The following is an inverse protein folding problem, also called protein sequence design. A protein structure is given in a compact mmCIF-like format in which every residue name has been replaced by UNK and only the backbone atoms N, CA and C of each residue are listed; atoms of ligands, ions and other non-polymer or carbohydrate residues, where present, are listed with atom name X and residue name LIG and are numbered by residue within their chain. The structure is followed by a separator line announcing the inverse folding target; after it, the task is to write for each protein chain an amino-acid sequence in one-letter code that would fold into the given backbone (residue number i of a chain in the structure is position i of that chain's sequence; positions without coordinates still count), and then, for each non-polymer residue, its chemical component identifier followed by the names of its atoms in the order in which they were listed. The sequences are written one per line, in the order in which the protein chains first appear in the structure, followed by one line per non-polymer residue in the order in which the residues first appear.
data_IF_707627884246
#
_entry.id   IF_707627884246
#
_cell.length_a   1.000
_cell.length_b   1.000
_cell.length_c   1.000
_cell.angle_alpha   90.00
_cell.angle_beta   90.00
_cell.angle_gamma   90.00
#
_symmetry.space_group_name_H-M   'P 1'
#
loop_
_entity.id
_entity.type
_entity.pdbx_description
1 polymer ?
#
# COMPACT_ATOMS: atom_id res chain seq x y z
N UNK A 1 -18.95 6.66 -7.67
CA UNK A 1 -17.60 7.28 -7.81
C UNK A 1 -16.81 6.15 -7.80
N UNK A 2 -15.89 6.25 -9.61
CA UNK A 2 -14.76 5.36 -8.97
C UNK A 2 -13.38 6.02 -9.04
N UNK A 3 -12.58 5.83 -8.61
CA UNK A 3 -11.27 6.18 -8.15
C UNK A 3 -9.92 4.88 -8.47
N UNK A 4 -9.07 5.65 -9.38
CA UNK A 4 -7.63 4.75 -9.81
C UNK A 4 -7.02 4.90 -8.67
N UNK A 5 -6.55 3.72 -8.51
CA UNK A 5 -5.43 3.36 -7.02
C UNK A 5 -4.47 2.80 -8.01
N UNK A 6 -2.93 3.24 -7.42
CA UNK A 6 -2.15 2.83 -8.22
C UNK A 6 -0.87 2.36 -6.72
N UNK A 7 -0.89 0.91 -6.65
CA UNK A 7 0.14 0.49 -5.05
C UNK A 7 1.64 -0.08 -5.81
N UNK A 8 2.65 0.58 -5.61
CA UNK A 8 4.12 0.18 -5.74
C UNK A 8 4.23 -0.37 -4.59
N UNK A 9 4.56 -2.17 -4.66
CA UNK A 9 5.03 -2.61 -3.82
C UNK A 9 3.84 -3.65 -3.39
N UNK A 10 3.68 -5.18 -3.53
CA UNK A 10 2.79 -6.49 -3.63
C UNK A 10 2.71 -7.21 -2.49
N UNK A 11 3.51 -7.07 -1.12
CA UNK A 11 3.85 -7.49 0.00
C UNK A 11 2.59 -7.05 0.85
N UNK A 12 2.69 -7.43 1.86
CA UNK A 12 1.66 -7.37 2.99
C UNK A 12 1.15 -5.57 3.31
N UNK A 13 2.29 -4.85 3.39
CA UNK A 13 1.89 -3.70 3.39
C UNK A 13 0.91 -3.00 2.15
N UNK A 14 1.27 -2.75 1.04
CA UNK A 14 0.62 -2.60 -0.46
C UNK A 14 -1.01 -3.58 -0.53
N UNK A 15 -0.99 -4.44 -0.05
CA UNK A 15 -2.37 -5.50 -0.45
C UNK A 15 -2.89 -5.19 1.00
N UNK A 16 -2.51 -4.65 1.84
CA UNK A 16 -3.80 -4.04 3.13
C UNK A 16 -4.18 -3.08 3.11
N UNK A 17 -3.60 -2.09 2.22
CA UNK A 17 -3.97 -0.89 1.55
C UNK A 17 -5.06 -0.96 0.56
N UNK A 18 -4.62 -2.29 -0.65
CA UNK A 18 -5.50 -2.26 -1.13
C UNK A 18 -6.74 -3.21 -0.38
N UNK A 19 -6.87 -4.03 0.12
CA UNK A 19 -8.10 -4.60 0.85
C UNK A 19 -8.43 -3.72 1.63
N UNK A 20 -8.08 -3.06 2.87
CA UNK A 20 -8.57 -1.79 3.36
C UNK A 20 -10.11 -1.10 2.68
N UNK A 21 -9.04 -0.39 1.27
CA UNK A 21 -9.92 0.29 0.73
C UNK A 21 -10.86 -0.46 -0.16
N UNK A 22 -10.59 -1.76 -0.79
CA UNK A 22 -11.43 -2.83 -1.36
C UNK A 22 -12.88 -2.80 -0.85
N UNK A 23 -12.46 -3.25 1.37
CA UNK A 23 -13.92 -3.22 2.29
C UNK A 23 -14.29 -2.09 2.05
N UNK A 24 -14.08 -0.92 1.64
CA UNK A 24 -14.97 0.33 1.94
C UNK A 24 -15.67 0.46 0.70
N UNK A 25 -15.80 -0.12 -0.27
CA UNK A 25 -16.43 0.20 -1.77
C UNK A 25 -18.10 -0.46 -1.28
N UNK A 26 -18.82 0.68 -1.90
CA UNK A 26 -20.42 1.04 -1.68
C UNK A 26 -21.15 1.38 -3.07
N UNK A 27 -21.99 1.94 -2.64
CA UNK A 27 -23.10 2.20 -3.97
C UNK A 27 -22.49 3.55 -5.21
N UNK A 28 -21.97 4.68 -3.94
CA UNK A 28 -21.29 5.66 -3.91
C UNK A 28 -19.99 5.94 -4.23
N UNK A 29 -19.03 4.88 -4.02
CA UNK A 29 -17.86 4.77 -4.11
C UNK A 29 -17.11 3.27 -4.60
N UNK A 30 -16.51 3.31 -5.17
CA UNK A 30 -15.71 1.88 -5.91
C UNK A 30 -14.13 2.13 -6.31
N UNK A 31 -13.29 1.33 -6.13
CA UNK A 31 -12.05 1.23 -6.82
C UNK A 31 -11.64 0.49 -8.20
N UNK A 32 -10.78 1.27 -9.30
CA UNK A 32 -9.74 0.14 -9.97
C UNK A 32 -8.41 0.33 -9.47
N UNK A 33 -7.87 -0.77 -9.21
CA UNK A 33 -6.69 -1.00 -8.41
C UNK A 33 -5.84 -1.20 -9.19
N UNK A 34 -4.60 -0.94 -9.03
CA UNK A 34 -3.24 -1.44 -10.05
C UNK A 34 -2.00 -1.91 -8.65
N UNK A 35 -1.66 -2.72 -8.55
CA UNK A 35 -0.70 -3.22 -7.76
C UNK A 35 0.21 -3.57 -8.72
N UNK A 36 1.86 -2.87 -8.70
CA UNK A 36 2.90 -3.02 -9.37
C UNK A 36 3.92 -3.20 -8.30
N UNK A 37 4.15 -4.63 -8.81
CA UNK A 37 5.67 -5.54 -7.81
C UNK A 37 6.50 -6.27 -8.56
N UNK A 38 7.59 -6.62 -8.36
CA UNK A 38 8.89 -7.44 -8.68
C UNK A 38 8.61 -8.78 -8.29
N UNK A 39 7.70 -9.02 -6.47
CA UNK A 39 7.62 -9.84 -5.98
C UNK A 39 8.83 -10.61 -5.12
N UNK A 40 9.62 -9.19 -4.91
CA UNK A 40 10.79 -9.83 -4.50
C UNK A 40 10.85 -9.16 -2.65
N UNK A 41 9.91 -9.08 -2.24
CA UNK A 41 9.25 -8.40 -0.92
C UNK A 41 10.02 -9.56 -0.03
N UNK A 42 10.69 -9.01 1.28
CA UNK A 42 11.10 -9.46 2.29
C UNK A 42 10.14 -10.50 3.23
N UNK A 43 9.28 -10.29 3.20
CA UNK A 43 8.11 -11.41 3.31
C UNK A 43 8.12 -12.95 3.02
N UNK A 44 8.84 -12.64 2.26
CA UNK A 44 8.75 -14.34 1.50
C UNK A 44 9.84 -15.29 1.74
N UNK A 45 10.96 -14.19 2.82
CA UNK A 45 11.43 -15.05 3.19
C UNK A 45 11.56 -15.45 4.80
N UNK A 46 10.15 -15.16 5.17
CA UNK A 46 9.85 -15.84 6.81
C UNK A 46 8.72 -16.34 7.03
N UNK A 47 8.86 -16.85 8.07
CA UNK A 47 7.67 -17.65 8.48
C UNK A 47 7.48 -16.68 10.46
N UNK A 48 6.04 -16.45 9.53
CA UNK A 48 5.54 -15.41 11.09
C UNK A 48 4.56 -16.14 11.78
N UNK A 49 5.34 -15.41 13.22
CA UNK A 49 4.86 -16.22 14.59
C UNK A 49 3.77 -15.54 15.77
N UNK A 50 3.61 -14.45 15.06
CA UNK A 50 3.48 -12.82 15.94
C UNK A 50 2.54 -12.15 15.04
N UNK A 51 1.73 -12.49 14.53
CA UNK A 51 0.48 -11.75 13.73
C UNK A 51 -0.80 -12.02 14.07
N UNK A 52 -1.59 -12.16 14.63
CA UNK A 52 -3.17 -12.34 15.15
C UNK A 52 -3.87 -12.92 13.49
N UNK A 53 -4.65 -13.96 14.10
CA UNK A 53 -5.63 -14.23 13.26
C UNK A 53 -5.04 -14.97 11.72
N UNK A 54 -3.86 -15.49 11.62
CA UNK A 54 -2.82 -16.52 11.05
C UNK A 54 -2.62 -17.77 12.20
N UNK A 55 -2.52 -18.99 11.50
CA UNK A 55 -1.76 -19.84 12.22
C UNK A 55 -0.42 -19.49 12.08
N UNK A 56 0.12 -20.03 13.75
CA UNK A 56 1.74 -20.03 13.84
C UNK A 56 2.36 -20.71 12.69
N UNK A 57 3.68 -20.06 12.41
CA UNK A 57 4.71 -20.15 11.65
C UNK A 57 4.21 -20.02 9.85
N UNK A 58 3.02 -19.34 9.98
CA UNK A 58 2.37 -18.87 8.74
C UNK A 58 3.67 -18.37 7.72
N UNK A 59 3.81 -19.31 6.39
CA UNK A 59 4.81 -18.75 5.70
C UNK A 59 4.33 -16.79 4.79
N UNK A 60 5.05 -16.40 4.49
CA UNK A 60 4.91 -14.77 3.78
C UNK A 60 4.34 -15.54 2.56
N UNK A 61 4.18 -16.10 1.51
CA UNK A 61 3.46 -16.54 0.05
C UNK A 61 2.23 -16.70 0.62
N UNK A 62 1.95 -17.74 1.91
CA UNK A 62 0.30 -18.00 2.44
C UNK A 62 -0.37 -16.42 2.58
N UNK A 63 0.07 -16.01 3.26
CA UNK A 63 -0.20 -14.70 4.26
C UNK A 63 -0.50 -13.33 3.21
N UNK A 64 0.32 -13.46 1.86
CA UNK A 64 0.26 -12.72 0.30
C UNK A 64 -1.08 -13.34 -0.29
N UNK A 65 -1.71 -14.52 -0.52
CA UNK A 65 -2.15 -15.41 -0.94
C UNK A 65 -3.53 -14.90 -0.25
N UNK A 66 -3.35 -15.37 0.81
CA UNK A 66 -4.80 -14.96 2.06
C UNK A 66 -5.18 -13.50 1.65
N UNK A 67 -4.25 -12.74 1.89
CA UNK A 67 -4.63 -11.24 1.84
C UNK A 67 -5.52 -11.11 0.12
N UNK A 68 -5.17 -11.43 -0.82
CA UNK A 68 -5.51 -11.23 -2.37
C UNK A 68 -6.86 -11.90 -2.45
N UNK A 69 -6.82 -13.28 -1.71
CA UNK A 69 -8.60 -13.90 -1.97
C UNK A 69 -9.13 -12.88 -1.17
N UNK A 70 -9.29 -12.49 0.02
CA UNK A 70 -9.78 -11.63 0.50
C UNK A 70 -10.42 -9.76 0.03
N UNK A 71 -9.20 -9.49 -0.78
CA UNK A 71 -9.59 -8.65 -1.61
C UNK A 71 -10.31 -8.78 -3.16
N UNK A 72 -10.49 -9.84 -3.70
CA UNK A 72 -11.12 -10.53 -4.59
C UNK A 72 -12.46 -10.31 -3.91
N UNK A 73 -12.89 -10.41 -2.62
CA UNK A 73 -14.28 -10.95 -2.19
C UNK A 73 -15.33 -9.64 -2.52
N UNK A 74 -13.86 -8.45 -2.69
CA UNK A 74 -14.45 -6.89 -2.62
C UNK A 74 -14.70 -6.64 -3.98
N UNK A 75 -13.36 -6.47 -4.90
CA UNK A 75 -13.23 -5.99 -6.13
C UNK A 75 -12.25 -6.26 -6.68
N UNK A 76 -12.00 -6.76 -7.77
CA UNK A 76 -10.62 -6.92 -9.04
C UNK A 76 -9.91 -6.49 -8.66
N UNK A 77 -8.72 -6.73 -8.67
CA UNK A 77 -7.28 -6.07 -8.94
C UNK A 77 -6.38 -6.17 -9.83
N UNK A 78 -5.59 -5.36 -10.51
CA UNK A 78 -4.80 -5.95 -11.16
C UNK A 78 -3.51 -6.04 -10.97
N UNK A 79 -2.76 -7.20 -10.70
CA UNK A 79 -1.14 -7.75 -10.22
C UNK A 79 -0.36 -7.43 -11.32
N UNK A 80 0.49 -6.28 -11.31
CA UNK A 80 1.35 -6.20 -12.78
C UNK A 80 2.77 -6.49 -12.01
N UNK A 81 3.44 -7.48 -12.85
CA UNK A 81 4.83 -7.81 -12.05
C UNK A 81 5.70 -7.18 -13.18
N UNK A 82 6.03 -5.47 -12.76
CA UNK A 82 6.79 -4.81 -13.04
C UNK A 82 7.40 -4.07 -12.15
N UNK A 83 8.33 -3.40 -12.28
CA UNK A 83 9.13 -2.62 -11.90
C UNK A 83 8.72 -1.05 -12.30
N UNK A 84 7.93 -0.02 -10.89
CA UNK A 84 7.67 1.02 -11.56
C UNK A 84 8.98 2.09 -11.61
N UNK A 85 9.54 2.90 -11.93
CA UNK A 85 10.65 3.72 -12.58
C UNK A 85 10.11 5.19 -12.58
N UNK A 86 9.46 6.11 -12.79
CA UNK A 86 8.50 7.22 -12.77
C UNK A 86 7.63 7.54 -12.23
N UNK A 87 6.93 8.49 -11.04
CA UNK A 87 5.99 8.98 -11.62
C UNK A 87 5.94 10.52 -11.64
N UNK A 88 4.98 11.02 -12.13
CA UNK A 88 4.35 12.44 -12.69
C UNK A 88 3.19 12.83 -13.02
N UNK A 89 2.86 13.94 -12.81
CA UNK A 89 1.73 14.56 -12.75
C UNK A 89 1.56 14.93 -11.39
N UNK A 90 0.04 15.05 -11.49
CA UNK A 90 -0.68 15.33 -9.79
C UNK A 90 -2.21 14.93 -9.62
N UNK A 91 -2.40 14.67 -8.28
CA UNK A 91 -3.85 14.54 -7.68
C UNK A 91 -4.94 14.43 -8.28
N UNK A 92 -5.65 13.37 -9.00
CA UNK A 92 -7.09 12.70 -10.06
C UNK A 92 -5.71 12.64 -11.58
N UNK A 93 -4.67 12.98 -11.77
CA UNK A 93 -4.03 12.74 -12.82
C UNK A 93 -2.27 12.13 -12.67
N UNK A 94 -2.17 11.37 -12.05
CA UNK A 94 -0.68 10.75 -11.91
C UNK A 94 -0.73 9.86 -12.92
N UNK A 95 0.82 9.75 -13.75
CA UNK A 95 0.97 8.44 -14.17
C UNK A 95 2.71 7.99 -13.92
N UNK A 96 2.40 6.77 -13.79
CA UNK A 96 3.27 5.68 -13.21
C UNK A 96 3.96 4.78 -14.12
N UNK A 97 5.45 5.40 -14.66
CA UNK A 97 5.84 4.51 -15.54
C UNK A 97 6.63 3.22 -15.09
N UNK A 98 6.42 2.24 -15.90
CA UNK A 98 6.88 0.70 -15.25
C UNK A 98 7.94 0.18 -16.73
N UNK A 99 8.32 -0.75 -16.07
CA UNK A 99 9.01 -1.49 -16.82
C UNK A 99 8.00 -2.37 -18.07
N UNK A 100 6.80 -2.42 -17.95
CA UNK A 100 5.87 -3.15 -18.53
C UNK A 100 4.55 -2.03 -19.65
N UNK A 101 4.56 -0.82 -19.10
CA UNK A 101 4.08 -0.02 -19.37
C UNK A 101 3.91 1.10 -18.53
N UNK A 102 2.47 1.95 -18.64
CA UNK A 102 2.43 3.01 -18.12
C UNK A 102 0.94 2.62 -17.19
N UNK A 103 0.77 3.25 -16.13
CA UNK A 103 -0.66 3.23 -15.60
C UNK A 103 -0.82 5.11 -15.15
N UNK A 104 -2.20 5.36 -15.84
CA UNK A 104 -2.74 6.32 -14.81
C UNK A 104 -3.39 6.28 -13.78
N UNK A 105 -3.38 7.07 -12.77
CA UNK A 105 -3.54 6.78 -11.21
C UNK A 105 -4.05 8.22 -10.87
N UNK A 106 -5.78 7.72 -9.62
CA UNK A 106 -5.95 8.90 -8.84
C UNK A 106 -4.73 9.22 -7.97
N UNK A 107 -4.70 8.21 -7.62
CA UNK A 107 -3.78 8.17 -6.06
C UNK A 107 -2.81 7.44 -5.96
N UNK A 108 -1.34 7.41 -5.44
CA UNK A 108 -0.42 6.71 -5.43
C UNK A 108 0.06 6.15 -4.74
N UNK A 109 0.74 5.05 -3.93
CA UNK A 109 0.69 4.33 -2.37
C UNK A 109 2.03 3.70 -3.13
N UNK A 110 2.83 4.06 -2.03
CA UNK A 110 4.65 3.95 -2.24
C UNK A 110 4.68 3.05 -0.90
N UNK A 111 4.42 1.56 -1.38
CA UNK A 111 4.44 0.48 -0.02
C UNK A 111 6.10 -0.42 -0.71
N UNK A 112 7.19 0.12 -0.40
CA UNK A 112 8.35 -0.45 -1.49
C UNK A 112 9.52 -0.86 -0.85
N UNK A 113 9.22 -1.23 0.68
CA UNK A 113 10.09 -1.60 1.63
C UNK A 113 11.15 -0.71 1.73
N UNK A 114 12.21 -1.18 2.89
CA UNK A 114 13.12 -0.60 3.21
C UNK A 114 14.62 -0.36 2.42
N UNK A 115 14.57 -1.35 1.32
CA UNK A 115 15.82 -1.74 0.74
C UNK A 115 16.56 -0.51 -0.15
N UNK A 116 15.60 0.35 -1.10
CA UNK A 116 15.99 0.94 -1.91
C UNK A 116 14.62 1.87 -2.65
N UNK A 117 14.90 2.96 -2.59
CA UNK A 117 14.21 4.44 -3.17
C UNK A 117 14.34 4.74 -4.65
N UNK A 118 14.16 4.46 -5.83
CA UNK A 118 14.42 4.90 -7.19
C UNK A 118 13.60 5.07 -8.37
N UNK A 119 12.16 5.65 -7.29
CA UNK A 119 11.57 6.15 -8.63
C UNK A 119 11.82 7.78 -8.96
N UNK A 120 11.79 7.85 -10.22
CA UNK A 120 11.92 9.20 -10.41
C UNK A 120 10.52 10.06 -10.38
N UNK A 121 10.60 11.46 -10.19
CA UNK A 121 9.77 12.37 -10.18
C UNK A 121 9.44 13.15 -8.84
N UNK A 122 9.77 12.04 -7.77
CA UNK A 122 9.19 12.90 -6.58
C UNK A 122 10.30 13.26 -5.72
N UNK A 123 11.37 13.79 -6.39
CA UNK A 123 12.91 14.37 -5.63
C UNK A 123 13.09 13.34 -4.97
N UNK A 124 14.10 14.69 -3.82
CA UNK A 124 15.00 13.46 -2.27
C UNK A 124 14.14 12.83 -1.31
N UNK A 125 13.22 12.02 -1.39
CA UNK A 125 12.35 11.22 -0.15
C UNK A 125 12.98 10.61 0.29
N UNK A 126 13.88 9.72 0.05
CA UNK A 126 14.58 8.84 0.61
C UNK A 126 15.09 9.13 1.57
N UNK A 127 15.28 8.53 2.68
CA UNK A 127 16.00 9.08 4.37
C UNK A 127 16.62 8.09 4.68
N UNK A 128 17.38 7.74 5.51
CA UNK A 128 17.91 6.58 6.68
C UNK A 128 16.59 6.22 7.87
N UNK A 129 16.48 4.98 7.67
CA UNK A 129 15.20 4.13 8.33
C UNK A 129 15.63 4.58 10.14
N UNK A 130 14.77 4.93 10.24
CA UNK A 130 15.29 5.98 12.25
C UNK A 130 15.11 4.24 12.90
N UNK A 131 14.40 3.30 12.62
CA UNK A 131 13.49 2.51 13.85
C UNK A 131 14.02 0.75 13.05
N UNK A 132 15.30 1.20 12.26
CA UNK A 132 16.30 -0.02 11.56
C UNK A 132 17.42 -0.39 11.40
N UNK A 133 18.33 -0.88 12.94
CA UNK A 133 19.66 -0.57 12.72
C UNK A 133 20.12 -1.29 12.09
N UNK A 134 20.06 -1.76 10.65
CA UNK A 134 20.57 -1.88 9.84
C UNK A 134 21.22 -0.91 8.64
N UNK A 135 22.65 -1.08 8.66
CA UNK A 135 23.30 -0.28 6.84
C UNK A 135 22.62 -0.23 6.12
N UNK A 136 21.93 1.11 5.38
CA UNK A 136 21.41 0.83 4.25
C UNK A 136 20.09 1.03 4.29
N UNK A 137 19.60 0.70 5.03
CA UNK A 137 17.71 0.71 5.11
C UNK A 137 17.56 2.29 5.18
N UNK A 138 16.26 2.48 4.50
CA UNK A 138 15.67 3.69 4.26
C UNK A 138 14.06 3.80 4.38
N UNK A 139 13.34 5.19 4.77
CA UNK A 139 12.22 5.08 4.78
C UNK A 139 12.33 6.22 3.66
N UNK A 140 10.57 6.96 3.99
CA UNK A 140 10.10 7.71 2.75
C UNK A 140 10.21 8.87 3.57
N UNK A 141 10.40 10.40 3.40
CA UNK A 141 9.97 11.56 4.00
C UNK A 141 8.17 11.47 3.53
N UNK A 142 7.38 11.44 4.50
CA UNK A 142 6.45 11.88 4.66
C UNK A 142 5.90 12.77 6.25
N UNK A 143 4.53 13.33 6.37
CA UNK A 143 4.05 14.34 6.89
C UNK A 143 2.46 13.65 7.70
N UNK A 144 2.15 13.91 8.56
CA UNK A 144 0.65 13.96 9.03
C UNK A 144 0.59 12.05 9.22
N UNK A 145 -0.76 12.37 8.32
CA UNK A 145 -1.39 10.19 8.00
C UNK A 145 -0.02 9.68 7.18
N UNK A 146 0.78 9.55 6.89
CA UNK A 146 1.70 9.02 5.79
C UNK A 146 1.62 10.03 4.60
N UNK A 147 1.25 11.10 4.47
CA UNK A 147 1.24 11.79 3.21
C UNK A 147 2.62 11.97 2.72
N UNK A 148 3.02 12.37 1.49
CA UNK A 148 4.29 12.47 1.15
C UNK A 148 4.24 13.65 0.47
N UNK A 149 3.11 13.47 -0.39
CA UNK A 149 2.56 14.66 -1.33
C UNK A 149 1.03 14.41 -1.41
N UNK A 150 0.46 15.56 -2.21
CA UNK A 150 -1.05 15.58 -2.32
C UNK A 150 -1.16 14.41 -3.65
N UNK A 151 -1.93 13.33 -2.83
CA UNK A 151 -2.77 12.49 -4.13
C UNK A 151 -1.19 11.13 -3.48
N UNK A 152 -0.23 11.06 -2.98
CA UNK A 152 1.04 10.27 -3.00
C UNK A 152 1.03 9.74 -1.79
N UNK A 153 1.24 9.05 -1.13
CA UNK A 153 1.23 8.55 0.07
C UNK A 153 2.39 7.34 0.35
N UNK A 154 2.73 7.05 1.76
CA UNK A 154 3.40 5.54 1.80
C UNK A 154 2.71 4.95 2.62
N UNK A 155 3.04 3.85 2.61
CA UNK A 155 2.64 2.91 3.69
C UNK A 155 3.81 1.61 4.09
N UNK A 156 3.48 0.94 5.49
CA UNK A 156 4.34 -0.22 5.70
C UNK A 156 5.62 0.65 6.08
N UNK A 157 6.68 -0.10 6.01
CA UNK A 157 8.02 0.02 6.70
C UNK A 157 8.03 1.47 5.53
N UNK A 158 8.32 1.55 4.25
CA UNK A 158 8.58 2.80 3.88
C UNK A 158 8.21 3.95 4.55
N UNK A 159 7.24 3.64 5.53
CA UNK A 159 6.47 5.04 6.00
C UNK A 159 7.40 5.40 7.40
N UNK A 160 8.59 4.31 7.91
CA UNK A 160 9.38 4.38 8.93
C UNK A 160 9.21 3.82 9.86
N UNK A 161 7.83 3.34 10.21
CA UNK A 161 7.46 1.54 11.22
C UNK A 161 8.60 0.96 11.36
N UNK A 162 8.29 0.24 12.78
CA UNK A 162 9.09 -0.89 12.89
C UNK A 162 9.06 -1.97 12.04
N UNK A 163 10.04 -2.74 11.74
CA UNK A 163 10.40 -3.95 10.53
C UNK A 163 9.51 -5.06 11.35
N UNK A 164 8.09 -4.66 10.82
CA UNK A 164 7.17 -6.03 11.64
C UNK A 164 6.11 -5.89 11.07
N UNK A 165 5.44 -7.52 10.53
CA UNK A 165 4.41 -7.42 9.67
C UNK A 165 3.26 -6.68 10.12
N UNK A 166 2.84 -7.03 11.81
CA UNK A 166 1.87 -6.39 12.25
C UNK A 166 1.89 -4.65 12.01
N UNK A 167 2.98 -4.55 12.46
CA UNK A 167 3.18 -2.72 12.32
C UNK A 167 3.08 -2.49 10.69
N UNK A 168 3.53 -2.95 9.95
CA UNK A 168 3.51 -2.85 8.28
C UNK A 168 1.92 -2.99 7.50
N UNK A 169 1.55 -3.60 8.54
CA UNK A 169 -0.52 -3.87 8.16
C UNK A 169 -0.97 -2.45 9.03
N UNK A 170 -0.62 -2.35 10.29
CA UNK A 170 -0.96 -0.95 10.43
C UNK A 170 -0.71 0.40 9.96
N UNK A 171 0.20 0.52 9.32
CA UNK A 171 0.89 1.51 8.79
C UNK A 171 -0.18 1.98 7.60
N UNK A 172 -0.40 0.83 6.71
CA UNK A 172 -0.95 0.14 5.65
C UNK A 172 -2.59 0.81 5.82
N UNK A 173 -3.04 -0.06 7.05
CA UNK A 173 -4.49 0.41 7.57
C UNK A 173 -4.29 1.74 7.66
N UNK A 174 -3.66 2.37 8.10
CA UNK A 174 -3.79 4.03 8.57
C UNK A 174 -3.80 4.88 7.12
N UNK A 175 -3.05 4.60 6.10
CA UNK A 175 -2.57 4.99 4.88
C UNK A 175 -4.15 5.01 4.08
N UNK A 176 -4.44 3.83 4.11
CA UNK A 176 -5.89 3.42 3.37
C UNK A 176 -6.76 4.21 3.92
N UNK A 177 -7.26 4.51 5.43
CA UNK A 177 -8.10 5.41 6.22
C UNK A 177 -7.89 6.83 5.88
N UNK A 178 -6.52 7.24 5.76
CA UNK A 178 -5.98 8.84 5.03
C UNK A 178 -6.82 8.64 3.88
N UNK A 179 -6.36 8.35 3.03
CA UNK A 179 -7.11 8.49 1.19
C UNK A 179 -8.17 8.28 1.85
N UNK A 180 -8.95 7.48 2.22
CA UNK A 180 -10.62 7.25 2.04
C UNK A 180 -11.02 9.17 3.02
N UNK A 181 -10.88 9.54 3.75
CA UNK A 181 -10.82 10.85 4.21
C UNK A 181 -10.47 11.44 3.11
N UNK A 182 -9.14 11.90 2.56
CA UNK A 182 -9.28 12.64 1.32
C UNK A 182 -9.98 12.33 0.29
N UNK A 183 -10.65 11.45 -0.20
CA UNK A 183 -11.95 11.05 -1.59
C UNK A 183 -12.87 11.89 -0.59
N UNK A 184 -13.34 11.63 0.57
CA UNK A 184 -14.46 12.36 0.99
C UNK A 184 -14.41 13.90 1.65
N UNK A 185 -13.18 14.52 1.37
CA UNK A 185 -12.85 15.94 1.94
C UNK A 185 -12.63 16.19 3.35
N UNK A 186 -12.96 15.72 4.31
CA UNK A 186 -13.65 15.55 5.54
C UNK A 186 -12.80 14.06 6.11
N UNK A 187 -12.34 13.96 7.44
CA UNK A 187 -12.07 12.93 8.23
C UNK A 187 -12.87 11.67 8.36
N UNK A 188 -12.83 10.74 7.67
CA UNK A 188 -13.96 9.63 7.64
C UNK A 188 -13.48 8.39 8.02
N UNK A 189 -14.47 7.16 9.05
CA UNK A 189 -14.18 6.33 10.05
C UNK A 189 -14.79 4.71 9.28
N UNK A 190 -14.26 4.14 8.82
CA UNK A 190 -14.88 3.28 8.09
C UNK A 190 -15.14 1.87 9.28
N UNK A 191 -16.08 1.66 10.12
CA UNK A 191 -16.42 0.90 10.65
C UNK A 191 -17.70 -0.48 9.85
N UNK A 192 -16.93 -1.53 10.33
CA UNK A 192 -18.03 -2.42 10.14
C UNK A 192 -19.21 -2.87 11.59
N UNK A 193 -20.39 -3.21 11.01
CA UNK A 193 -21.43 -3.14 11.94
C UNK A 193 -21.99 -4.46 11.41
N UNK A 194 -22.95 -5.09 12.70
CA UNK A 194 -23.51 -6.92 12.06
C UNK A 194 -24.83 -6.10 11.18
N UNK A 195 -24.23 -6.61 9.89
CA UNK A 195 -25.27 -6.43 9.62
C UNK A 195 -25.30 -5.53 8.16
N UNK A 196 -24.38 -4.61 8.26
CA UNK A 196 -24.00 -3.58 7.62
C UNK A 196 -23.12 -3.98 6.05
N UNK A 197 -23.51 -4.99 5.47
CA UNK A 197 -22.96 -5.65 4.01
C UNK A 197 -24.32 -6.53 3.83
N UNK A 198 -25.45 -6.62 4.16
CA UNK A 198 -26.42 -7.92 3.78
C UNK A 198 -27.53 -6.84 2.75
#
# INVERSE_FOLDING_TARGET
MIKKIIIIGGSVAGLNVALTLASATNKELNFDMSVIDEGKGDILKAEVYNVPFFPKAVKGEEIINQIKKQIQEFVSVKYINAKATEISGSKGNFKVKTTQGDFDGDYVILATGSNSFDIQGLGEIAQPHQLMPKPGKIMLKHSGRNLVKDGIYVAGIASGVTSMVSCALGSAAETACAILSDIKGVVSVHHDYKGSRD
#
